data_IF_971674178107
#
_entry.id   IF_971674178107
#
_cell.length_a   1.000
_cell.length_b   1.000
_cell.length_c   1.000
_cell.angle_alpha   90.00
_cell.angle_beta   90.00
_cell.angle_gamma   90.00
#
_symmetry.space_group_name_H-M   'P 1'
#
loop_
_entity.id
_entity.type
_entity.pdbx_description
1 polymer ?
#
# COMPACT_ATOMS: atom_id res chain seq x y z
N UNK A 1 -12.55 -39.25 -6.38
CA UNK A 1 -12.08 -37.90 -6.99
C UNK A 1 -13.26 -36.87 -6.68
N UNK A 2 -12.49 -36.07 -5.43
CA UNK A 2 -13.44 -35.23 -4.64
C UNK A 2 -13.30 -34.20 -5.78
N UNK A 3 -14.31 -33.37 -6.04
CA UNK A 3 -14.24 -32.00 -7.04
C UNK A 3 -13.10 -31.10 -6.76
N UNK A 4 -11.83 -31.01 -7.38
CA UNK A 4 -11.40 -29.72 -6.72
C UNK A 4 -12.39 -28.25 -6.63
N UNK A 5 -12.33 -27.97 -5.17
CA UNK A 5 -12.68 -26.93 -4.81
C UNK A 5 -12.58 -25.59 -5.73
N UNK A 6 -13.58 -25.32 -7.09
CA UNK A 6 -12.92 -23.62 -7.48
C UNK A 6 -12.44 -22.73 -6.51
N UNK A 7 -11.02 -22.43 -6.40
CA UNK A 7 -10.71 -20.91 -6.04
C UNK A 7 -11.39 -19.97 -5.49
N UNK A 8 -12.49 -19.88 -4.76
CA UNK A 8 -12.99 -18.61 -4.34
C UNK A 8 -12.64 -17.62 -4.35
N UNK A 9 -11.91 -16.78 -5.53
CA UNK A 9 -11.34 -15.44 -5.31
C UNK A 9 -12.66 -14.17 -5.01
N UNK A 10 -12.41 -14.21 -3.47
CA UNK A 10 -13.39 -13.04 -2.99
C UNK A 10 -12.63 -11.49 -3.31
N UNK A 11 -13.36 -10.98 -3.92
CA UNK A 11 -12.41 -9.70 -3.88
C UNK A 11 -12.54 -9.39 -2.73
N UNK A 12 -11.13 -9.06 -2.38
CA UNK A 12 -10.18 -8.94 -1.41
C UNK A 12 -10.46 -7.48 -1.12
N UNK A 13 -10.84 -7.01 0.10
CA UNK A 13 -10.37 -5.44 0.12
C UNK A 13 -8.60 -5.68 0.49
N UNK A 14 -8.25 -5.18 -0.75
CA UNK A 14 -6.68 -4.63 -0.57
C UNK A 14 -6.25 -3.89 -0.06
N UNK A 15 -5.17 -4.22 1.21
CA UNK A 15 -5.43 -4.56 2.53
C UNK A 15 -4.84 -3.69 3.83
N UNK A 16 -6.28 -3.26 3.93
CA UNK A 16 -5.70 -2.78 6.03
C UNK A 16 -6.00 -3.50 6.33
N UNK A 17 -6.42 -4.64 6.40
CA UNK A 17 -6.62 -5.51 7.86
C UNK A 17 -5.50 -7.00 7.17
N UNK A 18 -4.46 -6.59 6.62
CA UNK A 18 -3.63 -7.89 6.62
C UNK A 18 -2.61 -7.51 7.44
N UNK A 19 -2.47 -6.03 7.45
CA UNK A 19 -1.31 -5.94 9.59
C UNK A 19 -2.19 -6.75 10.28
N UNK A 20 -1.83 -7.68 10.85
CA UNK A 20 -2.14 -8.21 11.69
C UNK A 20 -2.12 -7.75 13.08
N UNK A 21 -2.47 -6.46 13.33
CA UNK A 21 -2.11 -5.26 14.48
C UNK A 21 -3.88 -6.19 15.06
N UNK A 22 -2.83 -6.29 16.51
CA UNK A 22 -3.95 -6.88 17.94
C UNK A 22 -4.99 -5.84 17.16
N UNK A 23 -5.96 -6.86 17.77
CA UNK A 23 -8.04 -6.27 17.16
C UNK A 23 -7.93 -5.23 18.83
N UNK A 24 -7.04 -5.51 20.17
CA UNK A 24 -7.27 -5.01 21.07
C UNK A 24 -6.13 -3.29 20.64
N UNK A 25 -5.50 -3.09 20.04
CA UNK A 25 -4.63 -2.25 19.82
C UNK A 25 -4.78 -0.98 19.98
N UNK A 26 -6.04 -0.68 19.57
CA UNK A 26 -6.32 0.82 19.86
C UNK A 26 -8.21 0.65 20.92
N UNK A 27 -8.29 0.18 21.20
CA UNK A 27 -9.34 -0.42 22.22
C UNK A 27 -9.28 0.76 23.04
N UNK A 28 -9.79 1.80 23.24
CA UNK A 28 -10.04 2.60 24.74
C UNK A 28 -11.72 2.46 25.23
N UNK A 29 -11.50 3.02 26.72
CA UNK A 29 -12.55 2.94 27.27
C UNK A 29 -13.31 4.17 27.66
N UNK A 30 -14.44 4.31 27.18
CA UNK A 30 -15.56 5.90 26.85
C UNK A 30 -15.69 6.62 28.39
N UNK A 31 -15.52 7.47 28.95
CA UNK A 31 -15.53 8.28 29.74
C UNK A 31 -16.99 8.30 30.68
N UNK A 32 -17.62 8.37 30.04
CA UNK A 32 -19.10 8.62 30.42
C UNK A 32 -19.84 7.66 30.38
N UNK A 33 -19.87 6.07 29.29
CA UNK A 33 -20.51 4.82 30.10
C UNK A 33 -19.80 3.90 30.30
N UNK A 34 -18.28 4.17 30.23
CA UNK A 34 -17.26 3.16 31.36
C UNK A 34 -17.39 1.55 30.15
N UNK A 35 -18.05 1.89 29.02
CA UNK A 35 -17.55 0.81 27.40
C UNK A 35 -16.72 0.77 26.68
N UNK A 36 -16.17 0.13 26.27
CA UNK A 36 -15.00 -0.31 25.46
C UNK A 36 -15.43 0.35 24.18
N UNK A 37 -14.38 1.41 23.43
CA UNK A 37 -14.71 1.37 21.98
C UNK A 37 -13.44 1.65 21.02
N UNK A 38 -13.40 1.46 19.51
CA UNK A 38 -12.52 1.36 19.40
C UNK A 38 -12.23 2.69 17.66
N UNK A 39 -11.12 2.41 17.08
CA UNK A 39 -11.10 3.42 15.73
C UNK A 39 -11.58 2.54 14.62
N UNK A 40 -11.52 1.67 14.36
CA UNK A 40 -11.97 0.55 13.52
C UNK A 40 -12.72 1.06 12.28
N UNK A 41 -13.67 1.74 12.62
CA UNK A 41 -14.57 2.62 11.53
C UNK A 41 -14.26 3.55 10.74
N UNK A 42 -12.89 4.60 11.19
CA UNK A 42 -11.78 4.99 10.69
C UNK A 42 -10.98 4.72 9.52
N UNK A 43 -10.08 3.39 10.36
CA UNK A 43 -9.57 2.91 9.44
C UNK A 43 -10.56 2.40 8.55
N UNK A 44 -11.71 1.67 8.68
CA UNK A 44 -12.62 1.33 7.63
C UNK A 44 -12.88 2.17 6.30
N UNK A 45 -13.33 3.47 6.67
CA UNK A 45 -13.52 4.12 5.89
C UNK A 45 -12.19 4.44 4.75
N UNK A 46 -10.89 4.62 5.15
CA UNK A 46 -9.84 4.51 4.88
C UNK A 46 -9.54 3.65 3.53
N UNK A 47 -9.68 2.44 4.27
CA UNK A 47 -9.33 1.20 3.32
C UNK A 47 -10.63 1.40 2.05
N UNK A 48 -11.46 1.58 2.32
CA UNK A 48 -12.65 1.60 1.22
C UNK A 48 -12.06 2.77 -0.03
N UNK A 49 -11.73 3.71 0.40
CA UNK A 49 -10.96 4.18 -0.42
C UNK A 49 -10.04 4.12 -1.56
N UNK A 50 -8.89 3.42 -0.51
CA UNK A 50 -7.72 3.09 -1.02
C UNK A 50 -8.09 1.59 -2.21
N UNK A 51 -8.96 0.88 -1.88
CA UNK A 51 -9.55 -0.54 -2.56
C UNK A 51 -10.29 0.23 -4.13
N UNK A 52 -10.91 1.48 -3.65
CA UNK A 52 -11.13 1.99 -4.80
C UNK A 52 -10.25 2.27 -6.24
N UNK A 53 -8.91 2.62 -5.53
CA UNK A 53 -8.12 3.42 -6.55
C UNK A 53 -7.21 1.83 -6.91
N UNK A 54 -7.23 0.76 -5.92
CA UNK A 54 -6.37 -0.25 -6.56
C UNK A 54 -7.15 -1.53 -7.29
N UNK A 55 -8.35 -1.39 -7.12
CA UNK A 55 -8.93 -2.09 -7.83
C UNK A 55 -9.16 -1.66 -9.14
N UNK A 56 -9.32 -0.18 -9.42
CA UNK A 56 -8.73 0.42 -10.91
C UNK A 56 -7.37 0.35 -11.63
N UNK A 57 -6.64 -0.31 -10.66
CA UNK A 57 -5.31 -0.41 -11.13
C UNK A 57 -5.37 -1.91 -11.09
N UNK A 58 -5.58 -2.75 -10.61
CA UNK A 58 -5.24 -4.41 -10.56
C UNK A 58 -6.34 -4.94 -11.83
N UNK A 59 -8.05 -4.54 -11.90
CA UNK A 59 -8.46 -4.85 -12.56
C UNK A 59 -8.70 -4.45 -14.05
N UNK A 60 -8.76 -2.98 -13.76
CA UNK A 60 -8.86 -2.43 -14.66
C UNK A 60 -7.19 -1.92 -15.90
N UNK A 61 -6.43 -2.25 -15.29
CA UNK A 61 -5.13 -1.95 -15.75
C UNK A 61 -5.47 0.00 -16.00
N UNK A 62 -5.84 0.60 -15.04
CA UNK A 62 -6.04 2.29 -15.42
C UNK A 62 -5.05 2.76 -14.58
N UNK A 63 -3.91 2.49 -15.87
CA UNK A 63 -2.35 3.06 -15.37
C UNK A 63 -2.04 4.41 -15.51
N UNK A 64 -2.66 4.70 -16.47
CA UNK A 64 -2.83 6.43 -16.86
C UNK A 64 -2.93 7.75 -15.97
N UNK A 65 -4.01 6.75 -14.98
CA UNK A 65 -4.85 7.86 -14.08
C UNK A 65 -3.30 8.47 -12.81
N UNK A 66 -2.94 7.12 -12.84
CA UNK A 66 -1.36 7.49 -12.07
C UNK A 66 -0.76 8.65 -12.11
N UNK A 67 -0.83 9.85 -13.17
CA UNK A 67 -0.41 10.95 -13.74
C UNK A 67 -1.40 11.92 -13.55
N UNK A 68 -2.99 12.11 -12.88
CA UNK A 68 -3.87 12.88 -12.41
C UNK A 68 -3.34 13.58 -11.20
N UNK A 69 -3.29 14.77 -10.78
CA UNK A 69 -3.19 15.52 -9.90
C UNK A 69 -4.50 16.26 -9.12
N UNK A 70 -5.48 15.95 -9.86
CA UNK A 70 -6.59 16.91 -9.18
C UNK A 70 -6.63 16.67 -7.82
N UNK A 71 -7.09 17.78 -6.88
CA UNK A 71 -6.83 17.39 -5.55
C UNK A 71 -8.23 16.20 -5.08
N UNK A 72 -9.12 15.87 -5.92
CA UNK A 72 -10.02 15.06 -5.13
C UNK A 72 -10.04 13.42 -6.38
N UNK A 73 -8.85 13.54 -7.03
CA UNK A 73 -8.63 12.22 -8.03
C UNK A 73 -6.45 12.56 -7.82
N UNK A 74 -5.98 11.81 -7.14
CA UNK A 74 -4.61 12.27 -7.58
C UNK A 74 -3.98 11.02 -6.49
N UNK A 75 -4.20 9.46 -8.02
CA UNK A 75 -3.73 8.65 -6.99
C UNK A 75 -2.55 8.23 -6.53
N UNK A 76 -1.47 8.62 -7.19
CA UNK A 76 -0.07 8.48 -6.33
C UNK A 76 -0.05 9.08 -5.03
N UNK A 77 -0.73 10.83 -4.26
CA UNK A 77 -0.52 10.73 -3.51
C UNK A 77 -1.46 9.70 -2.46
N UNK A 78 -2.23 9.18 -2.79
CA UNK A 78 -3.52 8.40 -2.25
C UNK A 78 -2.27 7.17 -1.88
N UNK A 79 -1.90 6.08 -3.19
CA UNK A 79 -0.45 5.29 -2.88
C UNK A 79 0.34 5.51 -2.18
N UNK A 80 0.94 6.74 -2.10
CA UNK A 80 1.76 6.75 -1.26
C UNK A 80 2.04 7.05 -0.14
N UNK A 81 0.94 8.35 0.34
CA UNK A 81 0.01 8.09 1.78
C UNK A 81 -0.29 6.80 2.46
N UNK A 82 -0.66 5.66 1.08
CA UNK A 82 -1.44 4.21 1.47
C UNK A 82 0.28 3.68 2.33
N UNK A 83 1.17 3.81 1.54
CA UNK A 83 2.27 2.87 1.86
C UNK A 83 3.05 3.83 3.07
N UNK A 84 3.17 4.93 3.70
CA UNK A 84 3.84 5.35 4.88
C UNK A 84 2.72 5.17 5.97
N UNK A 85 1.08 4.88 5.71
CA UNK A 85 0.43 5.08 6.71
C UNK A 85 0.47 3.51 7.18
N UNK A 86 0.80 2.60 6.08
CA UNK A 86 0.49 1.15 6.40
C UNK A 86 2.57 0.82 7.60
N UNK A 87 3.13 1.09 6.99
CA UNK A 87 4.43 1.37 7.60
C UNK A 87 4.11 1.41 9.15
N UNK A 88 3.30 2.88 9.63
CA UNK A 88 3.14 2.88 10.91
C UNK A 88 2.36 1.87 11.33
N UNK A 89 1.19 1.62 11.24
CA UNK A 89 0.22 0.63 11.39
C UNK A 89 0.78 -0.64 11.63
N UNK A 90 1.68 -1.25 10.77
CA UNK A 90 2.62 -2.07 10.64
C UNK A 90 3.65 -2.33 11.91
N UNK A 91 4.06 -1.02 12.93
CA UNK A 91 4.25 -0.81 13.80
C UNK A 91 4.41 -1.50 15.05
N UNK A 92 2.57 -1.24 15.48
CA UNK A 92 1.49 -1.89 16.36
C UNK A 92 1.61 -3.54 15.87
N UNK A 93 2.30 -4.07 14.74
CA UNK A 93 1.71 -5.58 14.24
C UNK A 93 3.30 -6.47 15.51
N UNK A 94 2.63 -7.16 16.05
CA UNK A 94 3.57 -8.06 16.74
C UNK A 94 3.82 -8.84 16.20
N UNK A 95 4.18 -9.43 14.78
CA UNK A 95 4.44 -10.17 13.92
C UNK A 95 5.79 -9.21 13.32
N UNK A 96 5.99 -7.56 13.20
CA UNK A 96 6.72 -7.29 12.58
C UNK A 96 7.81 -7.35 13.34
N UNK A 97 9.45 -8.02 12.97
CA UNK A 97 10.43 -8.45 13.19
C UNK A 97 11.69 -7.07 12.93
N UNK A 98 11.43 -5.98 12.36
CA UNK A 98 11.93 -5.17 12.26
C UNK A 98 12.27 -4.86 13.73
N UNK A 99 13.93 -4.76 13.53
CA UNK A 99 14.89 -5.22 14.95
C UNK A 99 14.70 -3.73 15.58
N UNK A 100 14.41 -2.48 14.52
CA UNK A 100 14.34 -0.41 15.40
C UNK A 100 12.68 -0.46 15.47
N UNK A 101 11.81 -1.45 15.10
CA UNK A 101 10.58 -1.30 15.62
C UNK A 101 9.84 -0.52 16.67
N UNK A 102 10.51 -0.78 18.21
CA UNK A 102 10.25 -0.01 19.11
C UNK A 102 11.01 1.75 19.47
N UNK A 103 11.65 1.53 19.23
CA UNK A 103 12.61 2.51 18.84
C UNK A 103 12.29 4.03 17.82
N UNK A 104 11.90 3.37 16.63
CA UNK A 104 10.67 4.06 15.26
C UNK A 104 9.45 4.28 16.23
N UNK A 105 8.78 3.55 16.69
CA UNK A 105 7.23 3.66 17.43
C UNK A 105 7.20 4.39 18.48
N UNK A 106 8.27 4.80 19.26
CA UNK A 106 8.24 5.52 20.54
C UNK A 106 9.02 6.92 19.64
N UNK A 107 9.66 6.95 18.62
CA UNK A 107 10.51 8.29 18.04
C UNK A 107 8.68 8.88 17.24
N UNK A 108 7.81 7.87 16.68
CA UNK A 108 6.97 8.29 15.83
C UNK A 108 6.18 9.26 16.85
N UNK A 109 5.52 8.25 18.41
CA UNK A 109 4.10 8.79 19.38
C UNK A 109 5.19 10.14 20.38
N UNK A 110 6.73 9.90 20.09
CA UNK A 110 7.08 10.82 21.39
C UNK A 110 6.55 12.30 21.33
N UNK A 111 6.39 12.79 20.16
CA UNK A 111 5.45 14.59 19.64
C UNK A 111 4.15 14.72 20.20
N UNK A 112 3.59 13.47 20.10
CA UNK A 112 1.94 13.22 20.81
C UNK A 112 1.89 13.42 22.40
N UNK A 113 3.30 12.43 22.46
CA UNK A 113 3.08 12.21 24.36
C UNK A 113 3.92 13.51 24.89
N UNK A 114 4.28 14.37 24.58
CA UNK A 114 5.26 14.90 25.26
C UNK A 114 4.36 16.55 25.14
N UNK A 115 3.16 16.76 24.23
CA UNK A 115 2.45 17.35 24.31
C UNK A 115 1.11 17.17 24.12
N UNK A 116 0.92 16.20 25.36
CA UNK A 116 -0.73 15.43 25.16
C UNK A 116 -1.40 16.52 25.47
N UNK A 117 -1.02 16.80 26.50
CA UNK A 117 -2.49 17.80 27.21
C UNK A 117 -2.57 18.94 26.27
N UNK A 118 -1.64 19.72 25.90
CA UNK A 118 -1.80 21.00 24.64
C UNK A 118 -2.99 20.07 23.19
N UNK A 119 -3.12 18.85 22.97
CA UNK A 119 -3.44 18.24 21.67
C UNK A 119 -4.59 17.99 22.52
N UNK A 120 -5.19 17.38 23.55
CA UNK A 120 -6.36 17.54 24.48
C UNK A 120 -7.30 18.43 24.81
N UNK A 121 -6.34 19.62 25.05
CA UNK A 121 -7.08 20.81 24.93
C UNK A 121 -7.75 21.19 24.15
N UNK A 122 -6.88 21.46 22.92
CA UNK A 122 -7.04 21.62 21.08
C UNK A 122 -8.32 21.09 20.87
N UNK A 123 -8.32 19.69 21.03
CA UNK A 123 -9.18 19.02 20.57
C UNK A 123 -10.80 19.52 21.23
N UNK A 124 -10.44 19.47 22.68
CA UNK A 124 -11.65 19.68 23.45
C UNK A 124 -12.39 21.43 22.97
N UNK A 125 -11.41 22.37 22.38
CA UNK A 125 -11.71 23.40 21.94
C UNK A 125 -12.59 23.34 20.40
N UNK A 126 -12.67 22.54 19.98
CA UNK A 126 -12.76 22.26 18.10
C UNK A 126 -14.73 22.36 18.60
N UNK A 127 -15.16 22.18 18.94
CA UNK A 127 -16.96 22.46 18.83
C UNK A 127 -17.30 23.71 19.00
N UNK A 128 -16.34 24.64 19.47
CA UNK A 128 -16.67 26.08 19.97
C UNK A 128 -15.88 27.08 18.80
N UNK A 129 -14.90 26.32 18.74
CA UNK A 129 -13.78 27.51 17.40
C UNK A 129 -14.18 26.81 15.82
N UNK A 130 -14.52 25.53 15.57
CA UNK A 130 -14.59 24.83 14.07
C UNK A 130 -15.87 24.03 14.31
N UNK A 131 -17.21 24.67 14.59
CA UNK A 131 -18.21 23.91 15.08
C UNK A 131 -18.41 22.74 13.48
N UNK A 132 -18.26 23.45 12.47
CA UNK A 132 -18.18 22.30 11.10
C UNK A 132 -17.52 21.31 10.91
N UNK A 133 -16.42 20.93 11.47
CA UNK A 133 -15.55 20.00 11.96
C UNK A 133 -16.13 18.84 12.13
N UNK A 134 -17.38 19.24 13.51
CA UNK A 134 -17.92 18.17 14.37
C UNK A 134 -18.99 17.65 13.62
N UNK A 135 -19.69 17.61 11.94
CA UNK A 135 -20.17 16.81 11.50
C UNK A 135 -19.61 15.64 10.84
N UNK A 136 -18.44 15.89 11.07
CA UNK A 136 -17.70 14.75 10.30
C UNK A 136 -17.32 13.57 11.78
N UNK A 137 -17.42 12.58 11.28
CA UNK A 137 -17.36 11.33 12.50
C UNK A 137 -15.67 11.41 12.61
N UNK A 138 -14.73 11.34 11.87
CA UNK A 138 -13.27 11.49 12.45
C UNK A 138 -13.46 12.45 13.86
N UNK A 139 -13.16 13.67 13.62
CA UNK A 139 -13.83 14.75 15.12
C UNK A 139 -14.33 14.49 15.79
N UNK A 140 -15.05 13.84 15.90
CA UNK A 140 -16.06 13.02 16.86
C UNK A 140 -15.38 11.78 17.41
N UNK A 141 -14.96 11.11 16.83
CA UNK A 141 -14.12 10.32 17.19
C UNK A 141 -12.53 10.82 18.16
N UNK A 142 -12.28 12.16 17.01
CA UNK A 142 -11.06 12.23 17.99
C UNK A 142 -10.78 12.79 19.71
N UNK A 143 -12.40 13.63 19.35
CA UNK A 143 -12.89 14.25 20.56
C UNK A 143 -13.42 13.16 22.34
N UNK A 144 -13.95 12.13 21.34
CA UNK A 144 -14.42 10.88 22.19
C UNK A 144 -12.85 10.34 22.63
N UNK A 145 -11.88 10.12 21.76
CA UNK A 145 -10.69 9.45 22.25
C UNK A 145 -10.18 10.50 23.56
N UNK A 146 -10.18 11.74 23.11
CA UNK A 146 -9.39 12.88 23.90
C UNK A 146 -10.02 12.72 25.43
N UNK A 147 -11.06 12.86 25.63
CA UNK A 147 -12.07 12.56 26.82
C UNK A 147 -12.35 10.98 27.74
N UNK A 148 -11.68 9.82 26.40
CA UNK A 148 -11.74 8.53 26.92
C UNK A 148 -11.01 8.26 28.33
N UNK A 149 -11.51 7.19 29.41
CA UNK A 149 -11.02 7.26 30.53
C UNK A 149 -9.73 5.93 30.24
N UNK A 150 -9.15 6.01 29.36
CA UNK A 150 -8.27 4.89 29.29
C UNK A 150 -6.42 5.66 29.11
N UNK A 151 -5.01 5.39 29.33
CA UNK A 151 -4.35 5.98 29.58
C UNK A 151 -3.34 6.82 28.83
N UNK A 152 -2.81 7.75 29.19
CA UNK A 152 -2.40 8.27 28.12
C UNK A 152 -1.39 7.85 26.79
N UNK A 153 -0.64 6.72 27.07
CA UNK A 153 -0.48 6.15 26.04
C UNK A 153 -1.40 5.35 24.91
N UNK A 154 -2.82 4.75 25.35
CA UNK A 154 -3.78 4.17 24.17
C UNK A 154 -3.89 6.01 23.65
N UNK A 155 -3.91 6.80 24.63
CA UNK A 155 -4.58 7.85 23.73
C UNK A 155 -3.50 8.03 23.08
N UNK A 156 -2.56 8.70 22.71
CA UNK A 156 -1.82 8.68 22.21
C UNK A 156 -1.34 7.92 20.62
N UNK A 157 -1.92 6.69 21.00
CA UNK A 157 -1.37 5.75 20.02
C UNK A 157 -2.87 6.33 19.21
N UNK A 158 -3.94 6.06 19.71
CA UNK A 158 -5.01 6.42 18.69
C UNK A 158 -5.09 7.49 18.33
N UNK A 159 -4.73 8.73 19.13
CA UNK A 159 -4.76 9.83 18.28
C UNK A 159 -3.77 10.16 17.00
N UNK A 160 -2.33 9.39 17.07
CA UNK A 160 -1.23 9.47 16.33
C UNK A 160 -2.16 8.86 14.97
N UNK A 161 -2.41 7.86 15.13
CA UNK A 161 -3.41 7.01 14.04
C UNK A 161 -4.63 8.00 13.16
N UNK A 162 -5.41 8.41 13.63
CA UNK A 162 -6.67 9.51 13.64
C UNK A 162 -5.86 10.89 12.58
N UNK A 163 -4.95 11.25 13.28
CA UNK A 163 -4.03 12.07 12.56
C UNK A 163 -3.60 11.91 11.84
N UNK A 164 -3.05 11.01 11.70
CA UNK A 164 -2.43 10.34 10.41
C UNK A 164 -3.88 10.27 9.27
N UNK A 165 -4.76 9.38 9.57
CA UNK A 165 -5.94 9.46 8.40
C UNK A 165 -6.44 10.76 8.02
N UNK A 166 -7.07 11.96 9.09
CA UNK A 166 -7.06 12.89 8.76
C UNK A 166 -6.32 13.60 7.73
N UNK A 167 -4.95 13.49 7.74
CA UNK A 167 -3.50 13.62 6.51
C UNK A 167 -3.83 13.01 5.44
N UNK A 168 -4.13 11.78 5.41
CA UNK A 168 -4.49 11.13 4.57
C UNK A 168 -5.48 11.30 3.39
N UNK A 169 -6.48 11.58 3.65
CA UNK A 169 -7.75 12.21 3.43
C UNK A 169 -7.68 13.95 3.45
N UNK A 170 -6.09 13.95 3.41
CA UNK A 170 -6.37 15.66 3.40
C UNK A 170 -7.50 16.81 4.12
N UNK A 171 -7.61 16.11 5.05
CA UNK A 171 -8.65 17.04 6.15
C UNK A 171 -7.65 17.82 7.16
N UNK A 172 -8.45 18.96 7.80
CA UNK A 172 -7.08 19.84 8.46
C UNK A 172 -7.34 18.69 10.13
N UNK A 173 -5.56 19.07 10.12
CA UNK A 173 -5.27 17.86 11.65
C UNK A 173 -4.69 18.89 12.21
N UNK A 174 -4.63 18.62 13.38
CA UNK A 174 -3.31 19.27 14.11
C UNK A 174 -1.99 18.05 14.29
N UNK A 175 -1.95 16.99 13.71
CA UNK A 175 -0.77 16.33 13.07
C UNK A 175 -0.67 16.22 11.95
N UNK A 176 0.46 16.63 11.42
CA UNK A 176 0.41 16.11 10.01
C UNK A 176 2.16 15.61 9.57
N UNK A 177 2.59 14.44 10.70
CA UNK A 177 3.70 13.49 10.58
C UNK A 177 3.70 12.67 9.05
N UNK A 178 2.79 12.32 8.78
CA UNK A 178 2.08 11.23 7.99
C UNK A 178 2.63 11.75 6.78
N UNK A 179 2.32 13.00 6.36
CA UNK A 179 2.63 13.99 4.85
C UNK A 179 4.04 14.19 4.98
N UNK A 180 4.41 14.59 5.83
CA UNK A 180 5.74 14.99 6.30
C UNK A 180 6.95 13.33 5.83
N UNK A 181 6.58 12.68 6.45
CA UNK A 181 7.36 11.13 5.90
C UNK A 181 7.33 10.82 4.47
N UNK A 182 5.93 10.79 4.19
CA UNK A 182 5.11 10.51 2.61
C UNK A 182 6.18 11.46 1.64
N UNK A 183 6.11 12.76 1.69
CA UNK A 183 7.02 13.51 1.16
C UNK A 183 8.58 13.29 1.03
N UNK A 184 9.19 13.30 2.54
CA UNK A 184 10.68 13.39 2.08
C UNK A 184 10.74 11.33 1.51
N UNK A 185 9.99 10.72 1.97
CA UNK A 185 10.22 9.20 1.46
C UNK A 185 9.92 9.33 -0.24
N UNK A 186 9.07 9.86 -0.51
CA UNK A 186 8.29 9.87 -2.49
C UNK A 186 8.76 11.04 -2.89
N UNK A 187 9.98 12.03 -2.30
CA UNK A 187 9.99 13.46 -3.25
C UNK A 187 10.45 12.81 -4.51
N UNK A 188 10.00 13.78 -5.67
CA UNK A 188 10.48 14.06 -6.49
C UNK A 188 10.36 12.55 -7.25
N UNK A 189 9.55 11.85 -7.57
CA UNK A 189 8.80 10.37 -8.48
C UNK A 189 9.28 11.54 -9.93
N UNK A 190 9.64 11.24 -11.01
CA UNK A 190 9.88 11.24 -12.24
C UNK A 190 9.37 10.52 -13.22
N UNK A 191 9.50 8.91 -12.28
CA UNK A 191 9.05 7.48 -13.08
C UNK A 191 8.39 6.67 -12.11
N UNK A 192 6.99 5.70 -12.81
CA UNK A 192 6.58 5.33 -12.68
C UNK A 192 6.68 3.62 -12.91
N UNK A 193 7.03 2.58 -12.91
CA UNK A 193 7.12 1.67 -13.85
C UNK A 193 5.96 1.12 -12.73
N UNK A 194 5.09 0.19 -14.24
CA UNK A 194 4.57 -1.01 -13.45
C UNK A 194 4.98 -2.36 -13.81
N UNK A 195 4.78 -3.35 -12.55
CA UNK A 195 5.63 -4.28 -12.77
C UNK A 195 4.73 -5.20 -12.84
N UNK A 196 3.78 -6.36 -14.17
CA UNK A 196 3.16 -6.94 -13.70
C UNK A 196 3.83 -8.34 -14.55
N UNK A 197 2.91 -9.24 -13.21
CA UNK A 197 3.68 -10.83 -14.13
C UNK A 197 3.43 -11.17 -14.66
N UNK A 198 2.12 -10.94 -16.11
CA UNK A 198 2.42 -11.56 -17.00
C UNK A 198 0.81 -12.29 -17.19
N UNK A 199 0.23 -12.84 -15.90
CA UNK A 199 -0.76 -13.78 -15.46
C UNK A 199 -1.54 -12.91 -15.20
N UNK A 200 -2.75 -13.07 -15.22
CA UNK A 200 -4.55 -12.54 -14.85
C UNK A 200 -4.40 -12.76 -13.16
N UNK A 201 -5.29 -11.47 -12.81
CA UNK A 201 -5.51 -11.83 -11.30
C UNK A 201 -5.83 -12.74 -10.60
N UNK A 202 -6.96 -13.78 -11.54
CA UNK A 202 -7.14 -14.78 -11.16
C UNK A 202 -6.46 -16.03 -11.28
N UNK A 203 -5.31 -16.28 -12.24
CA UNK A 203 -4.47 -17.11 -12.78
C UNK A 203 -4.29 -18.31 -11.54
N UNK A 204 -4.69 -19.47 -11.88
CA UNK A 204 -4.28 -20.79 -11.02
C UNK A 204 -2.89 -21.09 -11.80
N UNK A 205 -2.33 -20.58 -13.05
CA UNK A 205 -1.23 -21.44 -13.20
C UNK A 205 -0.04 -21.31 -12.45
N UNK A 206 1.15 -22.19 -11.79
CA UNK A 206 1.92 -21.84 -11.70
C UNK A 206 3.11 -21.15 -12.48
N UNK A 207 3.48 -19.75 -10.98
CA UNK A 207 4.19 -18.94 -11.67
C UNK A 207 4.58 -18.28 -10.56
N UNK A 208 5.37 -16.82 -10.57
CA UNK A 208 6.18 -16.87 -9.28
C UNK A 208 4.89 -15.40 -8.79
N UNK A 209 4.12 -14.95 -7.82
CA UNK A 209 3.61 -13.87 -7.32
C UNK A 209 4.18 -13.18 -6.49
N UNK A 210 3.91 -11.52 -6.79
CA UNK A 210 4.58 -10.79 -5.28
C UNK A 210 3.83 -10.94 -4.30
N UNK A 211 4.97 -10.75 -2.92
CA UNK A 211 4.30 -11.01 -1.68
C UNK A 211 3.88 -9.54 -1.67
N UNK A 212 2.29 -9.69 -0.87
CA UNK A 212 1.87 -8.73 -0.43
C UNK A 212 2.30 -8.39 1.54
N UNK A 213 3.26 -8.39 1.64
CA UNK A 213 3.60 -8.32 3.12
C UNK A 213 3.18 -7.11 4.13
N UNK A 214 2.81 -6.95 5.42
CA UNK A 214 2.88 -6.12 6.11
C UNK A 214 3.17 -4.82 5.97
N UNK A 215 4.69 -4.81 5.37
CA UNK A 215 5.43 -3.83 4.94
C UNK A 215 5.26 -3.63 3.74
N UNK A 216 4.12 -2.72 3.31
CA UNK A 216 3.38 -2.39 2.60
C UNK A 216 4.67 -2.17 1.21
N UNK A 217 6.18 -1.48 1.47
CA UNK A 217 6.61 -1.00 0.27
C UNK A 217 8.11 -1.44 0.75
N UNK A 218 8.85 -1.59 -0.53
CA UNK A 218 10.48 -1.79 -0.03
C UNK A 218 11.69 -0.45 -0.66
N UNK A 219 12.26 -0.12 0.12
CA UNK A 219 12.99 1.08 -0.62
C UNK A 219 14.40 0.41 -0.69
N UNK A 220 14.91 0.46 -2.13
CA UNK A 220 15.83 0.09 -2.78
C UNK A 220 16.83 1.24 -2.99
N UNK A 221 17.29 1.83 -1.95
CA UNK A 221 18.19 3.20 -1.63
C UNK A 221 19.49 3.24 -2.88
N UNK A 222 19.92 1.73 -3.08
CA UNK A 222 20.93 2.34 -4.22
C UNK A 222 21.06 2.59 -5.49
N UNK A 223 19.57 2.15 -5.72
CA UNK A 223 18.56 2.69 -7.07
C UNK A 223 17.67 3.70 -6.98
N UNK A 224 17.43 4.66 -5.64
CA UNK A 224 16.28 5.66 -5.70
C UNK A 224 14.94 4.63 -6.07
N UNK A 225 14.46 3.94 -5.80
CA UNK A 225 14.06 2.92 -6.11
C UNK A 225 12.88 2.30 -4.89
N UNK A 226 11.49 2.60 -5.57
CA UNK A 226 10.24 2.59 -4.02
C UNK A 226 9.59 1.64 -4.69
N UNK A 227 9.32 -0.06 -4.26
CA UNK A 227 8.48 -0.80 -4.62
C UNK A 227 7.55 -0.99 -3.32
N UNK A 228 6.11 -0.89 -4.37
CA UNK A 228 4.58 -1.11 -3.62
C UNK A 228 4.42 -1.48 -4.19
N UNK A 229 3.96 -3.36 -3.49
CA UNK A 229 3.27 -3.81 -4.06
C UNK A 229 1.66 -3.87 -4.04
N UNK A 230 0.75 -4.28 -4.69
CA UNK A 230 -0.67 -3.84 -4.73
C UNK A 230 -1.28 -5.45 -4.70
N UNK A 231 -0.86 -6.33 -5.21
CA UNK A 231 -1.57 -7.90 -5.59
C UNK A 231 -0.82 -8.23 -5.76
N UNK A 232 -0.92 -10.12 -5.46
CA UNK A 232 0.12 -11.32 -6.12
C UNK A 232 0.83 -10.97 -7.58
N UNK A 233 0.03 -10.56 -8.70
CA UNK A 233 0.33 -9.94 -10.10
C UNK A 233 0.54 -8.64 -10.68
N UNK A 234 0.42 -7.48 -9.71
CA UNK A 234 1.16 -6.19 -9.76
C UNK A 234 1.93 -5.45 -8.81
N UNK A 235 2.92 -5.03 -9.20
CA UNK A 235 3.73 -4.21 -8.10
C UNK A 235 4.15 -2.59 -8.99
N UNK A 236 3.68 -1.77 -8.03
CA UNK A 236 4.50 -0.20 -8.79
C UNK A 236 5.46 0.15 -8.34
N UNK A 237 6.74 0.70 -8.99
CA UNK A 237 7.63 1.25 -9.13
C UNK A 237 8.18 2.55 -8.60
N UNK A 238 8.35 3.82 -7.59
CA UNK A 238 8.55 4.98 -7.73
C UNK A 238 9.93 4.89 -8.51
N UNK A 239 10.46 5.73 -8.97
CA UNK A 239 11.74 5.95 -9.13
C UNK A 239 11.52 7.91 -8.70
N UNK A 240 12.13 7.71 -7.80
CA UNK A 240 12.57 9.11 -7.16
C UNK A 240 14.32 9.83 -7.47
N UNK A 241 13.87 11.13 -7.27
CA UNK A 241 15.28 12.25 -7.62
C UNK A 241 14.81 13.59 -7.48
N UNK A 242 15.75 13.77 -8.51
CA UNK A 242 15.46 15.61 -8.71
C UNK A 242 14.27 16.49 -9.46
N UNK A 243 13.26 15.38 -9.45
CA UNK A 243 12.00 15.98 -10.35
C UNK A 243 11.60 17.45 -9.56
N UNK A 244 11.27 18.24 -10.63
CA UNK A 244 10.74 19.57 -9.53
C UNK A 244 9.13 20.12 -10.55
N UNK A 245 8.70 18.93 -10.80
CA UNK A 245 7.12 18.92 -10.71
C UNK A 245 6.71 17.49 -11.49
N UNK A 246 5.75 17.18 -10.45
CA UNK A 246 4.93 16.24 -10.43
C UNK A 246 4.59 16.06 -12.18
N UNK A 247 5.45 15.11 -12.98
CA UNK A 247 4.56 14.90 -14.49
C UNK A 247 5.05 13.26 -14.90
N UNK A 248 5.01 12.17 -14.23
CA UNK A 248 5.79 10.92 -13.91
C UNK A 248 6.06 10.34 -15.40
N UNK A 249 6.70 9.98 -15.91
CA UNK A 249 6.70 8.89 -17.11
C UNK A 249 5.86 7.69 -16.67
N UNK A 250 4.94 7.10 -17.69
CA UNK A 250 4.77 5.81 -16.85
C UNK A 250 5.81 4.76 -18.17
N UNK A 251 5.84 3.10 -17.35
CA UNK A 251 6.39 2.41 -18.09
C UNK A 251 6.05 1.20 -17.21
N UNK A 252 5.43 0.31 -17.92
CA UNK A 252 4.67 -0.72 -17.92
C UNK A 252 5.71 -2.00 -18.43
N UNK A 253 6.41 -2.84 -17.59
CA UNK A 253 7.08 -3.69 -17.87
C UNK A 253 6.27 -5.14 -17.60
N UNK A 254 5.82 -5.89 -18.69
CA UNK A 254 5.20 -6.63 -18.31
C UNK A 254 5.58 -8.05 -19.75
N UNK A 255 5.77 -9.84 -18.94
CA UNK A 255 5.43 -10.67 -20.09
C UNK A 255 4.94 -10.71 -21.01
N UNK A 256 3.80 -10.38 -20.97
CA UNK A 256 2.48 -10.31 -21.19
C UNK A 256 1.82 -9.17 -21.63
N UNK A 257 2.23 -8.24 -22.43
CA UNK A 257 1.75 -7.21 -22.44
C UNK A 257 0.61 -6.98 -22.82
N UNK A 258 0.61 -7.77 -23.81
CA UNK A 258 -0.83 -8.05 -25.08
C UNK A 258 -2.11 -8.60 -24.10
N UNK A 259 -1.99 -8.82 -22.97
CA UNK A 259 -3.00 -9.50 -22.03
C UNK A 259 -3.45 -8.17 -21.57
N UNK A 260 -2.78 -6.76 -21.27
CA UNK A 260 -3.24 -5.80 -20.07
C UNK A 260 -4.32 -5.35 -21.03
N UNK A 261 -5.94 -4.80 -20.35
CA UNK A 261 -6.82 -4.24 -20.91
C UNK A 261 -6.01 -2.44 -21.28
N UNK A 262 -5.17 -1.96 -21.29
CA UNK A 262 -4.63 -0.70 -21.45
C UNK A 262 -3.30 -0.91 -22.78
N UNK A 263 -3.24 -2.12 -23.01
CA UNK A 263 -2.18 -1.73 -23.92
C UNK A 263 -2.87 -1.39 -25.14
N UNK A 264 -3.38 -0.72 -25.51
CA UNK A 264 -3.65 0.44 -26.35
C UNK A 264 -3.30 1.77 -25.91
N UNK A 265 -3.35 1.80 -24.72
CA UNK A 265 -2.86 3.48 -24.35
C UNK A 265 -1.65 4.05 -24.80
N UNK A 266 -1.74 4.98 -25.72
CA UNK A 266 -0.91 6.01 -26.16
C UNK A 266 0.11 6.53 -25.48
N UNK A 267 -0.17 6.97 -23.97
CA UNK A 267 -0.06 7.65 -23.29
C UNK A 267 1.15 6.89 -22.04
N UNK A 268 1.09 5.42 -22.39
CA UNK A 268 2.17 4.32 -21.64
C UNK A 268 2.96 4.24 -22.82
N UNK A 269 4.67 4.09 -21.78
CA UNK A 269 5.41 3.38 -22.38
C UNK A 269 5.26 1.49 -22.08
N UNK A 270 4.95 0.65 -23.00
CA UNK A 270 5.14 -0.84 -23.10
C UNK A 270 6.83 -1.24 -22.89
N UNK A 271 6.60 -2.25 -22.31
CA UNK A 271 7.66 -2.96 -22.07
C UNK A 271 7.96 -4.37 -21.86
N UNK A 272 7.87 -5.43 -23.18
CA UNK A 272 7.94 -6.78 -23.01
C UNK A 272 9.10 -7.24 -22.42
N UNK A 273 8.86 -8.13 -21.72
CA UNK A 273 10.23 -8.83 -20.77
C UNK A 273 10.06 -10.18 -20.53
N UNK A 274 11.28 -10.79 -19.73
CA UNK A 274 11.34 -12.40 -19.60
C UNK A 274 10.59 -12.17 -18.44
N UNK A 275 9.77 -13.66 -18.47
CA UNK A 275 9.11 -13.83 -16.89
C UNK A 275 10.72 -13.90 -15.91
N UNK A 276 11.97 -14.55 -16.22
CA UNK A 276 12.86 -14.09 -15.57
C UNK A 276 13.22 -12.56 -15.08
N UNK A 277 13.03 -11.73 -15.57
CA UNK A 277 13.19 -10.48 -15.50
C UNK A 277 12.25 -10.39 -14.08
N UNK A 278 11.10 -10.33 -14.53
CA UNK A 278 9.76 -10.69 -13.13
C UNK A 278 10.41 -11.10 -11.67
N UNK A 279 10.83 -12.33 -12.79
CA UNK A 279 11.20 -13.33 -10.81
C UNK A 279 12.50 -12.46 -10.26
N UNK A 280 13.17 -11.64 -10.55
CA UNK A 280 14.43 -10.97 -10.28
C UNK A 280 13.54 -9.87 -9.50
N UNK A 281 12.62 -9.13 -10.07
CA UNK A 281 11.94 -8.15 -9.50
C UNK A 281 11.58 -8.82 -8.05
N UNK A 282 10.89 -9.74 -8.24
CA UNK A 282 10.26 -10.01 -6.91
C UNK A 282 10.81 -11.03 -5.82
N UNK A 283 12.13 -11.70 -5.96
CA UNK A 283 12.94 -11.67 -5.78
C UNK A 283 13.61 -10.70 -4.65
N UNK A 284 13.70 -9.78 -5.31
CA UNK A 284 14.47 -8.40 -4.56
C UNK A 284 13.09 -7.67 -3.56
N UNK A 285 12.18 -7.80 -3.97
CA UNK A 285 10.87 -7.21 -3.00
C UNK A 285 10.85 -8.58 -1.96
N UNK A 286 10.54 -9.90 -1.86
CA UNK A 286 10.72 -10.79 -1.41
C UNK A 286 11.53 -10.84 -0.06
N UNK A 287 12.97 -10.66 -0.62
CA UNK A 287 13.77 -10.60 0.68
C UNK A 287 13.72 -9.23 1.29
N UNK A 288 13.09 -8.33 1.04
CA UNK A 288 13.08 -7.23 2.06
C UNK A 288 11.69 -7.30 2.57
N UNK A 289 10.96 -8.45 1.98
CA UNK A 289 9.85 -8.76 3.06
C UNK A 289 9.85 -9.67 4.01
N UNK A 290 10.60 -11.04 3.78
CA UNK A 290 11.17 -11.88 4.77
C UNK A 290 11.85 -11.20 6.04
N UNK A 291 12.55 -10.48 5.65
CA UNK A 291 13.62 -9.55 6.70
C UNK A 291 13.06 -8.95 7.78
N UNK A 292 11.85 -8.60 7.46
CA UNK A 292 10.65 -7.69 8.43
C UNK A 292 9.48 -7.97 8.50
N UNK A 293 8.91 -9.62 8.41
CA UNK A 293 7.74 -10.13 8.85
C UNK A 293 7.71 -11.71 9.14
N UNK A 294 6.81 -12.02 10.01
CA UNK A 294 6.93 -13.35 10.21
C UNK A 294 5.64 -14.32 9.35
N UNK A 295 4.74 -13.16 8.89
CA UNK A 295 4.28 -13.40 8.22
C UNK A 295 4.03 -13.20 6.30
N UNK A 296 4.36 -14.18 5.74
CA UNK A 296 4.18 -13.93 4.09
C UNK A 296 3.00 -14.49 3.24
N UNK A 297 2.59 -13.72 2.60
CA UNK A 297 1.83 -13.75 1.95
C UNK A 297 2.17 -14.52 0.56
N UNK A 298 2.46 -15.65 0.42
CA UNK A 298 3.03 -16.08 -0.93
C UNK A 298 1.38 -17.04 -1.38
N UNK A 299 1.20 -16.97 -2.87
CA UNK A 299 -0.02 -17.40 -3.54
C UNK A 299 0.86 -18.84 -3.87
N UNK A 300 1.76 -19.06 -3.69
CA UNK A 300 2.49 -20.38 -3.93
C UNK A 300 2.50 -21.55 -2.74
N UNK A 301 2.24 -22.19 -3.02
CA UNK A 301 2.53 -24.22 -2.21
C UNK A 301 3.51 -24.35 -2.72
N UNK A 302 4.66 -24.73 -2.20
CA UNK A 302 5.92 -25.54 -2.46
C UNK A 302 5.53 -26.80 -3.72
N UNK A 303 4.79 -27.52 -3.37
CA UNK A 303 4.31 -28.19 -4.41
C UNK A 303 4.55 -27.67 -5.56
N UNK A 304 4.09 -26.30 -6.47
CA UNK A 304 4.02 -25.75 -7.65
C UNK A 304 5.45 -25.11 -7.58
N UNK A 305 5.93 -24.89 -6.95
CA UNK A 305 7.38 -24.35 -7.12
C UNK A 305 8.27 -25.07 -8.10
N UNK A 306 8.07 -26.52 -7.74
CA UNK A 306 8.54 -27.46 -8.88
C UNK A 306 7.98 -27.79 -10.08
N UNK A 307 6.66 -27.23 -10.30
CA UNK A 307 6.10 -27.35 -11.38
C UNK A 307 6.60 -26.19 -12.11
N UNK A 308 6.72 -25.11 -11.08
CA UNK A 308 6.79 -23.64 -12.41
C UNK A 308 8.67 -24.08 -12.72
N UNK A 309 9.65 -24.75 -12.25
CA UNK A 309 10.73 -24.64 -12.47
C UNK A 309 11.07 -25.98 -13.81
N UNK A 310 10.08 -26.49 -13.44
CA UNK A 310 9.48 -27.52 -14.80
C UNK A 310 9.33 -26.96 -16.16
N UNK A 311 8.90 -26.27 -16.06
CA UNK A 311 8.02 -25.40 -16.83
C UNK A 311 8.68 -24.41 -17.56
N UNK A 312 10.08 -23.92 -16.89
CA UNK A 312 10.84 -23.47 -17.04
C UNK A 312 11.93 -24.00 -18.14
N UNK A 313 11.74 -25.21 -17.78
CA UNK A 313 13.12 -25.95 -18.28
C UNK A 313 12.48 -26.39 -19.61
N UNK A 314 11.45 -26.71 -19.52
CA UNK A 314 10.36 -27.16 -21.25
C UNK A 314 10.41 -26.32 -22.19
N UNK A 315 10.25 -25.08 -21.68
CA UNK A 315 9.92 -23.89 -22.64
C UNK A 315 10.99 -22.46 -22.22
N UNK A 316 12.17 -23.08 -22.21
CA UNK A 316 13.34 -21.89 -22.16
C UNK A 316 13.06 -20.72 -22.71
N UNK A 317 12.48 -20.39 -23.61
CA UNK A 317 12.35 -19.79 -24.69
C UNK A 317 11.71 -18.33 -24.55
N UNK A 318 10.31 -18.92 -24.00
CA UNK A 318 9.06 -18.43 -23.34
C UNK A 318 9.78 -17.67 -22.47
N UNK A 319 10.58 -18.58 -21.27
CA UNK A 319 10.91 -17.82 -19.62
C UNK A 319 11.94 -16.89 -19.96
N UNK A 320 12.56 -16.84 -20.96
CA UNK A 320 13.85 -15.93 -20.36
C UNK A 320 14.44 -15.51 -21.72
N UNK A 321 13.29 -14.89 -22.56
CA UNK A 321 13.25 -14.03 -23.89
C UNK A 321 11.97 -13.09 -23.68
N UNK A 322 12.40 -11.55 -23.54
CA UNK A 322 13.86 -10.96 -23.86
C UNK A 322 14.50 -11.80 -22.82
N UNK A 323 16.04 -10.77 -23.37
CA UNK A 323 17.15 -10.90 -22.07
C UNK A 323 16.94 -9.52 -21.76
N UNK A 324 16.72 -8.52 -22.61
CA UNK A 324 16.68 -7.19 -21.40
C UNK A 324 14.73 -6.48 -22.43
N UNK A 325 14.80 -5.97 -20.96
CA UNK A 325 13.55 -4.84 -21.73
C UNK A 325 13.30 -4.58 -23.42
N UNK A 326 12.53 -4.75 -23.42
CA UNK A 326 12.27 -4.30 -25.16
C UNK A 326 11.08 -3.28 -25.28
N UNK A 327 10.89 -1.99 -25.81
CA UNK A 327 10.15 -1.68 -26.31
C UNK A 327 8.72 -2.18 -26.98
N UNK A 328 7.50 -2.29 -26.82
CA UNK A 328 6.51 -2.99 -27.30
C UNK A 328 5.55 -1.94 -27.65
N UNK A 329 4.98 -2.37 -28.37
CA UNK A 329 3.49 -1.78 -29.38
C UNK A 329 2.89 -2.68 -29.43
N UNK A 330 1.57 -2.60 -29.89
CA UNK A 330 0.03 -3.49 -30.23
C UNK A 330 0.50 -3.31 -31.86
N UNK A 331 0.34 -4.26 -32.13
CA UNK A 331 0.44 -4.35 -33.51
C UNK A 331 -0.96 -4.12 -33.84
N UNK A 332 -0.85 -3.03 -35.16
CA UNK A 332 -1.95 -2.39 -35.47
C UNK A 332 -2.67 -2.90 -36.28
N UNK A 333 -3.32 -3.47 -35.96
CA UNK A 333 -4.95 -3.97 -36.33
C UNK A 333 -5.46 -2.89 -37.82
N UNK A 334 -4.97 -3.27 -38.82
CA UNK A 334 -5.03 -3.19 -40.26
C UNK A 334 -6.20 -3.43 -40.44
N UNK A 335 -7.38 -2.18 -40.42
CA UNK A 335 -8.31 -2.22 -40.56
C UNK A 335 -8.94 -2.62 -42.01
#
# INVERSE_FOLDING_TARGET
>A
MTPEKENVLHTQPLPISSVAVSKNCFRLIDAETGQPFDIEDELGVYERLLAGIVNDIIHEHNFSRLRHTHPDDFPVEKLTSFAVMQLMLNLHNPQNKNPYKQEMLEQFHADIQDHLSEYIHSINQLPHSNPELMDDHFYRKILRVANSASSDENKCRALFVLFGLLSTLNKPTLYDKINKLRNNIFTGIHTIEVIHTGHDFDSTEPRPAFAIAPNVFCIYKDENRIYLPLSHNITLCFITGTALHFRPRIDVFSPRPERLKCCHDRSLNFYNVSFDYIDNVMTTIDMYNVGTSSTFYSAYELSKLNEYLDKQQQDHDYYYTPENPVKWQPAQTVT
#
